data_IF_233427483282
#
_entry.id   IF_233427483282
#
_cell.length_a   1.000
_cell.length_b   1.000
_cell.length_c   1.000
_cell.angle_alpha   90.00
_cell.angle_beta   90.00
_cell.angle_gamma   90.00
#
_symmetry.space_group_name_H-M   'P 1'
#
loop_
_entity.id
_entity.type
_entity.pdbx_description
1 polymer ?
#
# COMPACT_ATOMS: atom_id res chain seq x y z
N UNK A 1 -5.16 9.37 56.74
CA UNK A 1 -4.06 8.55 56.61
C UNK A 1 -4.57 7.34 56.11
N UNK A 2 -4.04 6.81 54.91
CA UNK A 2 -2.76 6.49 55.05
C UNK A 2 -2.14 7.12 52.99
N UNK A 3 -1.00 7.38 52.95
CA UNK A 3 -0.33 7.18 51.52
C UNK A 3 -1.22 7.34 50.03
N UNK A 4 -1.01 8.53 49.73
CA UNK A 4 -1.35 8.79 48.11
C UNK A 4 0.33 8.41 47.57
N UNK A 5 0.52 7.02 47.74
CA UNK A 5 2.05 7.13 46.86
C UNK A 5 2.35 7.53 45.48
N UNK A 6 2.83 8.28 45.31
CA UNK A 6 3.45 9.38 44.30
C UNK A 6 4.14 8.02 43.59
N UNK A 7 4.09 6.71 42.59
CA UNK A 7 5.31 6.44 41.71
C UNK A 7 4.80 6.47 40.33
N UNK A 8 5.36 7.69 39.54
CA UNK A 8 5.03 7.96 37.87
C UNK A 8 5.50 6.48 37.40
N UNK A 9 4.50 5.89 36.65
CA UNK A 9 4.93 5.05 36.01
C UNK A 9 5.01 5.66 34.66
N UNK A 10 6.36 5.62 34.26
CA UNK A 10 7.72 6.45 33.12
C UNK A 10 6.79 5.59 32.12
N UNK A 11 6.31 6.52 31.26
CA UNK A 11 5.62 6.63 29.97
C UNK A 11 6.67 6.21 29.35
N UNK A 12 7.21 5.52 29.05
CA UNK A 12 8.71 4.98 28.51
C UNK A 12 7.97 4.81 26.67
N UNK A 13 7.77 5.83 26.05
CA UNK A 13 6.85 5.54 24.61
C UNK A 13 8.49 4.65 23.98
N UNK A 14 8.69 4.19 24.04
CA UNK A 14 9.61 3.63 22.73
C UNK A 14 8.80 3.64 22.00
N UNK A 15 9.24 4.74 20.92
CA UNK A 15 9.25 4.85 19.34
C UNK A 15 9.76 3.38 18.54
N UNK A 16 8.83 2.85 18.45
CA UNK A 16 8.85 1.80 17.43
C UNK A 16 9.34 2.62 16.09
N UNK A 17 10.89 2.75 15.73
CA UNK A 17 11.61 2.92 14.77
C UNK A 17 10.89 1.93 13.72
N UNK A 18 9.99 2.09 13.01
CA UNK A 18 9.53 1.54 12.14
C UNK A 18 10.82 1.33 10.70
N UNK A 19 11.59 -0.03 11.21
CA UNK A 19 13.14 -0.16 9.97
C UNK A 19 12.90 -0.06 8.80
N UNK A 20 12.78 1.35 8.26
CA UNK A 20 13.12 1.58 6.86
C UNK A 20 13.90 0.90 6.37
N UNK A 21 13.83 -0.15 5.27
CA UNK A 21 14.58 -0.75 4.68
C UNK A 21 14.60 0.08 3.02
N UNK A 22 15.92 0.78 2.85
CA UNK A 22 15.77 1.36 1.52
C UNK A 22 16.23 0.20 0.38
N UNK A 23 15.01 0.64 -0.12
CA UNK A 23 14.51 -0.59 -1.24
C UNK A 23 15.61 -0.01 -2.48
N UNK A 24 16.28 -0.62 -3.19
CA UNK A 24 17.03 -0.29 -4.87
C UNK A 24 15.65 0.41 -5.74
N UNK A 25 15.72 1.87 -6.03
CA UNK A 25 14.60 2.35 -6.79
C UNK A 25 15.45 2.28 -8.22
N UNK A 26 16.43 2.10 -8.44
CA UNK A 26 17.04 1.71 -9.58
C UNK A 26 17.17 0.31 -10.51
N UNK A 27 16.85 -0.77 -9.31
CA UNK A 27 16.46 -1.76 -9.75
C UNK A 27 14.88 -1.64 -10.06
N UNK A 28 14.20 -1.32 -8.93
CA UNK A 28 12.67 -1.21 -9.19
C UNK A 28 12.05 -0.68 -10.79
N UNK A 29 13.21 0.40 -11.33
CA UNK A 29 12.61 1.19 -12.30
C UNK A 29 12.97 -0.12 -13.35
N UNK A 30 14.22 -0.66 -13.58
CA UNK A 30 14.28 -2.04 -14.37
C UNK A 30 13.33 -2.69 -14.48
N UNK A 31 12.52 -3.02 -12.92
CA UNK A 31 11.53 -4.20 -13.05
C UNK A 31 9.98 -3.22 -13.38
N UNK A 32 9.91 -2.59 -13.29
CA UNK A 32 8.89 -1.76 -13.57
C UNK A 32 8.81 -1.43 -15.39
N UNK A 33 9.72 -2.18 -16.37
CA UNK A 33 9.13 -2.05 -17.46
C UNK A 33 8.58 -3.04 -17.65
N UNK A 34 7.98 -4.40 -17.41
CA UNK A 34 7.45 -5.22 -17.30
C UNK A 34 5.73 -4.82 -16.88
N UNK A 35 5.64 -3.55 -16.09
CA UNK A 35 4.34 -3.07 -15.78
C UNK A 35 4.03 -2.13 -16.76
N UNK A 36 4.78 -1.46 -17.56
CA UNK A 36 4.87 0.02 -17.90
C UNK A 36 4.16 -0.44 -19.08
N UNK A 37 3.60 -1.58 -19.51
CA UNK A 37 2.95 -2.28 -21.07
C UNK A 37 1.66 -1.30 -20.21
N UNK A 38 0.73 -1.74 -19.41
CA UNK A 38 -0.06 -1.73 -18.56
C UNK A 38 -0.31 -0.55 -18.07
N UNK A 39 0.41 0.05 -17.30
CA UNK A 39 0.49 1.17 -16.22
C UNK A 39 1.02 2.75 -16.37
N UNK A 40 1.15 3.69 -15.82
CA UNK A 40 1.70 4.38 -15.72
C UNK A 40 2.62 5.27 -14.34
N UNK A 41 3.40 5.72 -14.02
CA UNK A 41 3.58 5.60 -12.64
C UNK A 41 4.22 7.27 -12.64
N UNK A 42 4.70 7.79 -13.44
CA UNK A 42 4.94 9.46 -13.54
C UNK A 42 4.12 10.53 -13.60
N UNK A 43 2.80 9.98 -14.23
CA UNK A 43 1.85 10.86 -14.55
C UNK A 43 0.42 10.29 -14.38
N UNK A 44 -0.48 11.13 -13.82
CA UNK A 44 -2.12 10.67 -13.42
C UNK A 44 -2.88 9.96 -14.62
N UNK A 45 -2.52 9.05 -15.74
CA UNK A 45 -2.93 8.69 -16.82
C UNK A 45 -3.56 7.04 -16.23
N UNK A 46 -4.53 6.75 -16.98
CA UNK A 46 -5.25 5.70 -17.03
C UNK A 46 -4.62 4.96 -18.77
N UNK A 47 -4.56 3.62 -18.74
CA UNK A 47 -3.96 2.88 -19.87
C UNK A 47 -5.25 1.75 -20.30
N UNK A 48 -4.56 0.87 -20.33
CA UNK A 48 -4.92 -0.70 -20.35
C UNK A 48 -5.40 -0.91 -18.65
N UNK A 49 -4.32 -0.21 -17.57
CA UNK A 49 -4.33 -0.34 -16.25
C UNK A 49 -4.67 1.19 -15.54
N UNK A 50 -5.26 1.29 -14.32
CA UNK A 50 -5.22 2.18 -13.63
C UNK A 50 -3.74 3.35 -13.52
N UNK A 51 -3.65 4.49 -13.38
CA UNK A 51 -2.37 4.82 -12.87
C UNK A 51 -1.75 4.23 -11.87
N UNK A 52 -0.80 4.29 -11.32
CA UNK A 52 0.26 3.98 -10.30
C UNK A 52 0.82 5.30 -9.44
N UNK A 53 0.36 6.51 -10.32
CA UNK A 53 1.00 7.38 -9.75
C UNK A 53 -0.16 7.71 -8.47
N UNK A 54 1.21 7.96 -7.02
CA UNK A 54 0.34 7.84 -6.21
C UNK A 54 -0.55 6.76 -5.25
N UNK A 55 0.51 5.70 -6.02
CA UNK A 55 -0.40 4.24 -5.28
C UNK A 55 -0.25 4.44 -3.85
N UNK A 56 0.91 4.21 -3.20
CA UNK A 56 0.71 4.05 -2.01
C UNK A 56 -0.28 4.87 -1.39
N UNK A 57 -0.54 3.83 -0.06
CA UNK A 57 -1.41 4.50 1.01
C UNK A 57 -3.05 4.39 -0.04
N UNK A 58 -3.08 4.32 -1.69
CA UNK A 58 -4.23 4.22 -1.76
C UNK A 58 -4.96 3.30 -1.98
N UNK A 59 -6.72 3.64 -1.45
CA UNK A 59 -7.59 2.02 -1.27
C UNK A 59 -7.90 1.83 -2.30
N UNK A 60 -7.79 -0.18 -2.69
CA UNK A 60 -7.72 -0.51 -3.51
C UNK A 60 -8.40 -0.18 -4.69
N UNK A 61 -8.95 0.19 -5.98
CA UNK A 61 -10.35 -0.01 -6.76
C UNK A 61 -10.71 1.56 -7.23
N UNK A 62 -10.04 2.31 -6.53
CA UNK A 62 -10.62 3.46 -6.70
C UNK A 62 -9.98 4.66 -7.25
N UNK A 63 -8.92 4.51 -7.97
CA UNK A 63 -8.32 5.40 -9.10
C UNK A 63 -9.48 6.48 -9.90
N UNK A 64 -9.62 7.21 -9.73
CA UNK A 64 -10.73 7.83 -10.61
C UNK A 64 -10.68 7.71 -12.00
N UNK A 65 -11.70 7.96 -12.98
CA UNK A 65 -12.02 7.26 -14.77
C UNK A 65 -11.10 6.21 -15.07
N UNK A 66 -11.45 4.96 -14.05
CA UNK A 66 -11.04 3.94 -14.16
C UNK A 66 -11.48 2.83 -13.98
N UNK A 67 -12.16 1.62 -15.13
CA UNK A 67 -13.30 0.58 -14.68
C UNK A 67 -12.66 -0.35 -13.87
N UNK A 68 -13.40 -0.75 -13.07
CA UNK A 68 -12.34 -2.11 -12.17
C UNK A 68 -13.27 -3.11 -12.41
N UNK A 69 -12.93 -3.76 -12.03
CA UNK A 69 -13.79 -5.54 -11.60
C UNK A 69 -14.14 -5.23 -10.43
N UNK A 70 -15.60 -5.73 -10.07
CA UNK A 70 -16.49 -5.54 -9.02
C UNK A 70 -15.31 -6.00 -8.10
N UNK A 71 -14.58 -7.27 -8.05
CA UNK A 71 -14.04 -8.05 -7.15
C UNK A 71 -12.31 -7.12 -6.12
N UNK A 72 -11.99 -6.13 -7.34
CA UNK A 72 -11.41 -4.98 -6.88
C UNK A 72 -12.00 -4.02 -6.42
N UNK A 73 -13.41 -3.48 -6.83
CA UNK A 73 -13.91 -2.63 -6.12
C UNK A 73 -13.92 -3.19 -4.50
N UNK A 74 -15.11 -4.41 -4.41
CA UNK A 74 -14.81 -4.88 -3.19
C UNK A 74 -13.74 -4.72 -2.32
N UNK A 75 -12.76 -5.59 -2.61
CA UNK A 75 -11.79 -5.34 -2.19
C UNK A 75 -10.97 -3.84 -1.38
N UNK A 76 -10.76 -2.97 -2.06
CA UNK A 76 -10.87 -1.27 -1.82
C UNK A 76 -12.20 -0.94 -0.66
N UNK A 77 -13.51 -1.54 -0.98
CA UNK A 77 -14.74 -1.57 0.69
C UNK A 77 -14.60 -2.26 1.78
N UNK A 78 -13.34 -3.53 1.49
CA UNK A 78 -13.58 -4.30 3.09
C UNK A 78 -11.85 -3.63 3.74
N UNK A 79 -11.56 -2.83 3.24
CA UNK A 79 -10.00 -1.97 3.98
C UNK A 79 -8.88 -2.15 3.33
N UNK A 80 -8.92 -2.64 1.84
CA UNK A 80 -7.64 -2.68 0.93
C UNK A 80 -7.01 -1.73 0.77
N UNK A 81 -5.81 -1.19 0.98
CA UNK A 81 -5.33 -0.37 1.14
C UNK A 81 -3.77 -0.38 0.37
N UNK A 82 -3.23 -0.19 -0.34
CA UNK A 82 -1.70 -0.44 -1.29
C UNK A 82 -0.70 0.26 -0.29
N UNK A 83 0.28 -0.46 0.38
CA UNK A 83 1.31 -0.38 1.20
C UNK A 83 2.23 -1.41 0.50
N UNK A 84 3.43 -1.61 0.87
CA UNK A 84 4.45 -2.54 0.89
C UNK A 84 4.05 -3.95 0.75
N UNK A 85 3.47 -3.94 1.88
CA UNK A 85 2.99 -5.54 2.15
C UNK A 85 2.13 -6.00 1.59
N UNK A 86 0.62 -4.91 1.37
CA UNK A 86 0.20 -5.58 0.26
C UNK A 86 0.28 -5.54 -1.17
N UNK A 87 0.87 -4.58 -1.19
CA UNK A 87 1.68 -4.84 -2.88
C UNK A 87 2.43 -6.06 -2.69
N UNK A 88 3.20 -5.93 -1.96
CA UNK A 88 4.13 -7.37 -1.89
C UNK A 88 3.44 -9.08 -2.12
N UNK A 89 2.53 -8.92 -1.76
CA UNK A 89 0.91 -9.79 -2.00
C UNK A 89 0.43 -9.78 -2.41
N UNK A 90 -0.16 -8.86 -3.03
CA UNK A 90 -1.01 -8.65 -4.27
C UNK A 90 -0.38 -9.21 -5.74
N UNK A 91 1.30 -8.80 -5.64
CA UNK A 91 2.19 -8.78 -6.78
C UNK A 91 2.31 -10.26 -6.92
N UNK A 92 2.58 -10.91 -5.94
CA UNK A 92 2.76 -12.49 -5.75
C UNK A 92 2.14 -13.73 -6.35
N UNK A 93 0.63 -13.12 -5.67
CA UNK A 93 -0.05 -13.50 -6.78
C UNK A 93 -1.54 -12.77 -6.69
N UNK A 94 -2.04 -12.31 -7.93
CA UNK A 94 -3.07 -11.14 -8.09
C UNK A 94 -4.90 -11.89 -7.60
N UNK A 95 -4.58 -13.36 -8.63
CA UNK A 95 -5.67 -14.23 -7.97
C UNK A 95 -6.06 -14.64 -6.72
N UNK A 96 -5.16 -14.92 -6.02
CA UNK A 96 -5.19 -15.50 -4.68
C UNK A 96 -5.54 -14.68 -3.48
N UNK A 97 -5.03 -13.50 -4.17
CA UNK A 97 -5.53 -12.37 -2.78
C UNK A 97 -7.08 -11.23 -3.20
N UNK A 98 -6.97 -11.26 -4.55
CA UNK A 98 -8.12 -10.64 -5.18
C UNK A 98 -9.14 -11.63 -6.06
N UNK A 99 -9.74 -12.36 -5.73
CA UNK A 99 -10.52 -13.42 -6.45
C UNK A 99 -11.45 -12.47 -7.54
N UNK A 100 -11.10 -12.43 -8.62
CA UNK A 100 -11.86 -11.48 -9.58
C UNK A 100 -12.58 -12.90 -10.60
#
# INVERSE_FOLDING_TARGET
>A
MRAIAFFAVTFLVTFITDQSHAQDAAAGEKVFTKCKVCHVADKDQNKVGPSLNGVIGRTAGTHPGFSYSQAMVAAGKSGVKWDEATLTTYLHDPKAMVKG
#
